data_IF_025642894213
#
_entry.id   IF_025642894213
#
_cell.length_a   1.000
_cell.length_b   1.000
_cell.length_c   1.000
_cell.angle_alpha   90.00
_cell.angle_beta   90.00
_cell.angle_gamma   90.00
#
_symmetry.space_group_name_H-M   'P 1'
#
loop_
_entity.id
_entity.type
_entity.pdbx_description
1 polymer ?
#
# COMPACT_ATOMS: atom_id res chain seq x y z
N UNK A 1 10.32 -3.84 -15.12
CA UNK A 1 8.87 -4.25 -15.01
C UNK A 1 8.13 -3.44 -14.05
N UNK A 2 8.22 -3.70 -12.73
CA UNK A 2 7.25 -2.84 -11.83
C UNK A 2 8.15 -1.43 -11.79
N UNK A 3 9.42 -1.47 -11.92
CA UNK A 3 10.33 -0.15 -11.51
C UNK A 3 9.83 0.47 -12.77
N UNK A 4 9.80 0.04 -14.31
CA UNK A 4 9.04 0.96 -15.38
C UNK A 4 7.78 0.94 -15.42
N UNK A 5 6.81 0.91 -14.47
CA UNK A 5 5.35 1.02 -14.15
C UNK A 5 5.30 2.40 -13.18
N UNK A 6 6.54 2.65 -12.41
CA UNK A 6 6.63 3.32 -11.21
C UNK A 6 7.20 4.55 -11.87
N UNK A 7 8.12 4.29 -12.55
CA UNK A 7 8.78 5.38 -13.27
C UNK A 7 9.17 5.11 -14.54
N UNK A 8 8.19 5.59 -15.59
CA UNK A 8 8.46 5.52 -17.03
C UNK A 8 10.10 5.87 -17.55
N UNK A 9 9.95 5.72 -18.54
CA UNK A 9 11.76 5.68 -19.03
C UNK A 9 11.57 6.95 -20.09
N UNK A 10 10.29 7.11 -20.28
CA UNK A 10 10.05 8.71 -20.76
C UNK A 10 8.93 9.30 -20.20
N UNK A 11 9.23 10.68 -19.70
CA UNK A 11 7.71 11.30 -19.00
C UNK A 11 7.57 11.89 -19.72
N UNK A 12 8.83 12.65 -21.30
CA UNK A 12 8.42 13.85 -21.89
C UNK A 12 7.19 13.82 -22.57
N UNK A 13 6.54 12.29 -23.05
CA UNK A 13 4.68 12.11 -23.59
C UNK A 13 3.62 12.72 -22.25
N UNK A 14 3.82 12.89 -21.00
CA UNK A 14 2.85 13.20 -20.30
C UNK A 14 3.19 14.74 -19.86
N UNK A 15 2.22 15.43 -19.20
CA UNK A 15 1.94 17.01 -18.65
C UNK A 15 3.04 16.84 -17.21
N UNK A 16 2.95 15.61 -16.66
CA UNK A 16 3.96 15.52 -15.58
C UNK A 16 3.58 14.25 -14.95
N UNK A 17 4.08 13.70 -13.54
CA UNK A 17 3.38 12.77 -13.00
C UNK A 17 2.26 12.28 -12.98
N UNK A 18 1.74 13.59 -12.42
CA UNK A 18 0.57 13.51 -12.08
C UNK A 18 -0.90 12.35 -13.23
N UNK A 19 -0.16 13.02 -14.37
CA UNK A 19 -1.15 12.59 -15.59
C UNK A 19 -0.81 11.48 -15.98
N UNK A 20 0.57 10.85 -15.88
CA UNK A 20 0.48 9.78 -16.11
C UNK A 20 -0.08 8.65 -14.79
N UNK A 21 0.21 8.70 -13.91
CA UNK A 21 -0.31 8.12 -12.34
C UNK A 21 -2.09 8.14 -13.04
N UNK A 22 -2.32 9.21 -13.04
CA UNK A 22 -3.95 9.18 -13.52
C UNK A 22 -4.41 7.96 -14.42
N UNK A 23 -3.52 8.46 -15.69
CA UNK A 23 -4.01 7.16 -16.63
C UNK A 23 -3.50 5.74 -16.37
N UNK A 24 -2.85 5.32 -15.28
CA UNK A 24 -2.84 3.74 -15.06
C UNK A 24 -2.76 3.37 -13.64
N UNK A 25 -3.54 4.36 -13.31
CA UNK A 25 -3.92 4.36 -11.47
C UNK A 25 -4.77 2.84 -11.21
N UNK A 26 -5.36 1.87 -12.29
CA UNK A 26 -5.97 1.31 -12.16
C UNK A 26 -5.28 -0.20 -11.92
N UNK A 27 -4.10 -0.06 -12.52
CA UNK A 27 -2.95 -1.29 -12.73
C UNK A 27 -1.77 -0.88 -11.66
N UNK A 28 -1.76 0.43 -10.94
CA UNK A 28 -1.40 0.52 -9.53
C UNK A 28 -1.68 0.34 -8.50
N UNK A 29 -2.71 0.51 -8.37
CA UNK A 29 -3.85 -0.53 -7.08
C UNK A 29 -3.99 -2.04 -7.68
N UNK A 30 -3.99 -2.50 -8.62
CA UNK A 30 -4.02 -3.81 -8.44
C UNK A 30 -2.81 -4.16 -8.21
N UNK A 31 -1.58 -3.77 -8.93
CA UNK A 31 -0.18 -4.02 -8.05
C UNK A 31 -0.08 -4.22 -6.34
N UNK A 32 -0.51 -3.28 -5.97
CA UNK A 32 -0.46 -3.09 -4.44
C UNK A 32 -1.36 -3.71 -3.74
N UNK A 33 -2.14 -3.88 -4.36
CA UNK A 33 -3.82 -4.42 -3.97
C UNK A 33 -3.28 -6.59 -3.94
N UNK A 34 -2.14 -6.86 -4.81
CA UNK A 34 -1.39 -8.44 -5.24
C UNK A 34 -0.15 -7.93 -3.83
N UNK A 35 0.07 -6.97 -3.63
CA UNK A 35 1.16 -6.64 -2.89
C UNK A 35 1.04 -7.10 -1.20
N UNK A 36 -0.22 -6.96 -0.57
CA UNK A 36 -0.98 -7.35 0.24
C UNK A 36 -1.24 -8.09 0.30
N UNK A 37 -1.89 -8.89 -0.81
CA UNK A 37 -2.26 -10.47 -0.71
C UNK A 37 -1.23 -11.19 -0.18
N UNK A 38 -0.11 -10.74 -0.72
CA UNK A 38 1.26 -11.49 -0.91
C UNK A 38 2.20 -11.77 0.65
N UNK A 39 2.27 -10.29 0.81
CA UNK A 39 2.25 -10.06 2.25
C UNK A 39 1.23 -11.05 3.63
N UNK A 40 -0.38 -11.07 3.53
CA UNK A 40 -0.98 -12.22 4.35
C UNK A 40 -0.56 -13.20 3.94
N UNK A 41 -0.15 -13.66 2.89
CA UNK A 41 0.05 -15.37 2.96
C UNK A 41 1.25 -15.32 3.19
N UNK A 42 2.43 -14.93 3.20
CA UNK A 42 3.33 -14.87 3.69
C UNK A 42 3.39 -14.76 5.42
N UNK A 43 2.70 -13.96 5.91
CA UNK A 43 3.02 -14.12 7.25
C UNK A 43 1.41 -14.90 7.71
N UNK A 44 0.74 -15.83 7.11
CA UNK A 44 -0.12 -17.27 7.78
C UNK A 44 0.90 -17.99 7.61
N UNK A 45 1.32 -18.05 6.24
CA UNK A 45 2.60 -19.29 6.46
C UNK A 45 3.86 -19.08 7.36
N UNK A 46 3.93 -17.91 7.75
CA UNK A 46 4.71 -17.79 9.05
C UNK A 46 4.60 -18.40 10.38
N UNK A 47 2.97 -18.29 10.02
CA UNK A 47 2.26 -18.83 11.80
C UNK A 47 2.25 -18.36 12.65
N UNK A 48 1.48 -18.47 13.81
CA UNK A 48 1.41 -18.13 14.96
C UNK A 48 2.16 -17.55 16.09
N UNK A 49 3.82 -18.36 15.53
CA UNK A 49 5.15 -17.32 16.07
C UNK A 49 5.34 -16.02 16.16
N UNK A 50 4.28 -15.32 15.18
CA UNK A 50 4.86 -13.55 14.68
C UNK A 50 3.43 -13.11 15.86
N UNK A 51 2.22 -13.54 16.01
CA UNK A 51 1.07 -13.41 16.35
C UNK A 51 1.29 -13.15 17.84
N UNK A 52 1.89 -13.58 18.38
CA UNK A 52 1.70 -13.19 19.86
C UNK A 52 2.00 -12.18 20.41
N UNK A 53 2.92 -11.98 19.64
CA UNK A 53 3.57 -10.52 20.00
C UNK A 53 2.93 -9.54 19.91
N UNK A 54 2.10 -8.75 18.51
CA UNK A 54 1.71 -7.88 17.95
C UNK A 54 -0.15 -7.87 18.28
N UNK A 55 -0.89 -9.38 18.41
CA UNK A 55 -2.30 -9.23 18.89
C UNK A 55 -3.00 -8.60 17.80
N UNK A 56 -4.50 -8.42 17.86
CA UNK A 56 -5.21 -8.49 16.94
C UNK A 56 -5.05 -7.28 15.77
N UNK A 57 -4.37 -6.41 16.04
CA UNK A 57 -3.81 -5.21 15.64
C UNK A 57 -3.32 -5.25 14.24
N UNK A 58 -2.48 -6.02 13.74
CA UNK A 58 -1.78 -6.50 12.50
C UNK A 58 -2.86 -6.69 11.66
N UNK A 59 -3.62 -7.79 11.85
CA UNK A 59 -4.88 -8.20 10.70
C UNK A 59 -5.50 -7.37 10.56
N UNK A 60 -5.90 -6.30 11.42
CA UNK A 60 -7.04 -5.47 11.38
C UNK A 60 -6.18 -4.26 10.12
N UNK A 61 -5.03 -4.02 10.13
CA UNK A 61 -4.50 -2.54 9.26
C UNK A 61 -4.42 -3.09 8.08
N UNK A 62 -3.87 -4.80 7.62
CA UNK A 62 -3.66 -5.39 6.76
C UNK A 62 -4.87 -5.77 5.67
N UNK A 63 -6.21 -5.53 6.86
CA UNK A 63 -7.45 -5.39 6.02
C UNK A 63 -7.51 -4.09 5.64
N UNK A 64 -7.60 -3.22 6.62
CA UNK A 64 -7.27 -1.72 6.50
C UNK A 64 -6.78 -1.46 4.65
N UNK A 65 -5.99 -1.34 4.60
CA UNK A 65 -4.79 -1.31 4.00
C UNK A 65 -5.42 -1.71 2.45
N UNK A 66 -5.57 -3.38 2.49
CA UNK A 66 -5.89 -3.67 1.67
C UNK A 66 -7.99 -3.10 0.78
N UNK A 67 -8.45 -3.02 1.67
CA UNK A 67 -9.39 -2.81 1.76
C UNK A 67 -9.32 -1.31 1.06
N UNK A 68 -8.74 -0.52 1.60
CA UNK A 68 -8.41 1.16 0.98
C UNK A 68 -7.60 1.36 -0.74
N UNK A 69 -6.61 0.16 -0.70
CA UNK A 69 -6.64 0.15 -2.63
C UNK A 69 -7.60 -0.41 -3.37
N UNK A 70 -8.46 -1.34 -2.64
CA UNK A 70 -9.70 -1.80 -3.40
C UNK A 70 -10.60 -0.30 -3.70
N UNK A 71 -10.63 0.33 -2.98
CA UNK A 71 -11.89 1.55 -2.70
C UNK A 71 -10.96 2.55 -4.02
N UNK A 72 -9.34 2.66 -3.88
CA UNK A 72 -8.74 3.37 -4.60
C UNK A 72 -8.59 3.25 -6.21
N UNK A 73 -9.01 1.53 -6.76
CA UNK A 73 -9.36 1.21 -7.82
C UNK A 73 -10.78 1.77 -8.40
N UNK A 74 -11.98 1.41 -7.03
CA UNK A 74 -13.03 2.31 -7.31
C UNK A 74 -13.48 3.84 -7.55
N UNK A 75 -13.09 4.42 -7.00
CA UNK A 75 -13.30 5.82 -6.42
C UNK A 75 -12.04 6.59 -7.55
N UNK A 76 -12.73 7.47 -8.50
CA UNK A 76 -11.99 8.57 -9.35
C UNK A 76 -11.61 9.65 -8.99
N UNK A 77 -11.38 9.59 -8.16
CA UNK A 77 -10.70 11.01 -7.10
C UNK A 77 -8.95 11.31 -6.74
N UNK A 78 -8.76 12.16 -7.65
CA UNK A 78 -7.09 12.59 -7.20
C UNK A 78 -7.06 12.69 -5.89
N UNK A 79 -7.87 13.18 -5.05
CA UNK A 79 -8.06 13.25 -3.33
C UNK A 79 -7.99 12.65 -2.96
N UNK A 80 -8.75 11.33 -2.84
CA UNK A 80 -8.65 10.12 -2.04
C UNK A 80 -7.48 9.18 -2.58
N UNK A 81 -6.70 9.24 -3.83
CA UNK A 81 -5.62 8.53 -4.10
C UNK A 81 -4.09 9.49 -2.90
N UNK A 82 -4.37 10.59 -3.20
CA UNK A 82 -3.62 11.42 -2.23
C UNK A 82 -3.54 11.06 -0.22
N UNK A 83 -5.25 11.17 -0.26
CA UNK A 83 -5.38 10.98 1.34
C UNK A 83 -4.94 9.57 1.63
N UNK A 84 -5.13 8.56 0.65
CA UNK A 84 -4.83 7.42 0.60
C UNK A 84 -3.71 7.07 0.70
N UNK A 85 -2.85 7.54 -0.08
CA UNK A 85 -1.25 7.35 0.27
C UNK A 85 -1.03 7.84 1.43
N UNK A 86 -0.91 8.87 1.60
CA UNK A 86 -0.92 9.55 2.93
C UNK A 86 -1.21 8.96 4.25
N UNK A 87 -2.00 8.32 4.47
CA UNK A 87 -2.40 7.44 5.63
C UNK A 87 -1.92 6.21 5.82
N UNK A 88 -1.67 5.75 4.51
CA UNK A 88 -0.90 4.75 4.04
C UNK A 88 0.75 4.93 4.87
N UNK A 89 1.23 5.71 4.60
CA UNK A 89 2.25 5.96 4.81
C UNK A 89 3.05 6.07 6.32
N UNK A 90 1.64 7.26 6.71
CA UNK A 90 1.71 7.47 7.89
C UNK A 90 1.49 6.06 9.43
N UNK A 91 0.68 4.95 8.56
CA UNK A 91 0.89 3.88 9.66
C UNK A 91 1.61 3.05 9.61
N UNK A 92 2.62 2.91 8.24
CA UNK A 92 4.04 2.40 7.76
C UNK A 92 4.70 2.66 8.85
N UNK A 93 4.66 4.26 9.05
CA UNK A 93 5.75 4.74 9.67
C UNK A 93 5.59 4.54 11.47
N UNK A 94 3.99 4.49 11.66
CA UNK A 94 3.92 4.24 12.96
C UNK A 94 4.23 3.15 13.63
N UNK A 95 3.99 1.72 12.22
CA UNK A 95 4.12 0.61 12.25
C UNK A 95 5.41 0.12 12.42
N UNK A 96 6.34 0.86 11.73
CA UNK A 96 7.71 0.43 12.24
C UNK A 96 8.16 1.08 13.50
N UNK A 97 7.44 1.81 14.21
CA UNK A 97 8.21 2.75 15.25
C UNK A 97 7.90 1.45 16.38
N UNK A 98 6.77 1.28 16.41
CA UNK A 98 5.79 0.14 17.39
C UNK A 98 7.09 -0.94 16.96
N UNK A 99 7.09 -1.80 15.77
CA UNK A 99 7.69 -2.87 15.63
C UNK A 99 9.28 -2.55 16.43
N UNK A 100 9.85 -1.96 15.97
CA UNK A 100 11.30 -1.32 16.78
C UNK A 100 11.51 -1.38 18.33
N UNK A 101 10.10 -1.07 18.78
CA UNK A 101 10.10 -1.02 20.17
C UNK A 101 10.89 0.73 20.84
N UNK A 102 10.76 1.26 19.40
CA UNK A 102 11.39 2.66 19.39
C UNK A 102 10.68 3.69 20.62
N UNK A 103 9.54 3.11 20.97
CA UNK A 103 8.36 4.44 21.81
C UNK A 103 8.69 3.63 23.19
N UNK A 104 9.44 2.73 23.23
CA UNK A 104 9.49 2.40 24.79
C UNK A 104 10.50 3.26 25.76
#
# INVERSE_FOLDING_TARGET
MLATMLFPDEIREYRGFQDYFSQRRGWFYALLLVLFVVDVIDTLVKGEKYYHHYGIAYPIRQTLLIAGAAGGMAFHSPRYDAAYAFCSLVAQAVWITVLFNVLD
#
